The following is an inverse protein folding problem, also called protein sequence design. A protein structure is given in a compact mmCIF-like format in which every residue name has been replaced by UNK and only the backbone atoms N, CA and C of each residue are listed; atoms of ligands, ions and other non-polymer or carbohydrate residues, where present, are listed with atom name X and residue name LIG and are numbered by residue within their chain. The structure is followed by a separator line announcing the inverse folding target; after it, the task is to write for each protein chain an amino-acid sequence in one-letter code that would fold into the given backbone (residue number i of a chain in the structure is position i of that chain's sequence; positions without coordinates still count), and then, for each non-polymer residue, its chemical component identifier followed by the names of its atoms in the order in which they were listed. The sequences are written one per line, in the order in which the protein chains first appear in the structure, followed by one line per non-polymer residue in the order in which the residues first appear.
data_IF_375986786628
#
_entry.id   IF_375986786628
#
_cell.length_a   1.000
_cell.length_b   1.000
_cell.length_c   1.000
_cell.angle_alpha   90.00
_cell.angle_beta   90.00
_cell.angle_gamma   90.00
#
_symmetry.space_group_name_H-M   'P 1'
#
loop_
_entity.id
_entity.type
_entity.pdbx_description
1 polymer ?
#
# COMPACT_ATOMS: atom_id res chain seq x y z
N UNK A 1 13.01 35.16 22.05
CA UNK A 1 11.60 36.33 21.80
C UNK A 1 11.56 36.82 20.49
N UNK A 2 10.07 36.35 19.84
CA UNK A 2 9.41 36.68 18.99
C UNK A 2 8.23 36.10 18.64
N UNK A 3 7.15 36.47 19.10
CA UNK A 3 5.67 35.86 18.85
C UNK A 3 5.35 36.62 17.81
N UNK A 4 4.12 35.95 17.10
CA UNK A 4 2.89 36.03 16.54
C UNK A 4 2.27 35.26 15.44
N UNK A 5 1.28 34.55 15.27
CA UNK A 5 -0.12 35.55 15.11
C UNK A 5 -1.14 34.64 15.08
N UNK A 6 -1.81 34.07 16.16
CA UNK A 6 -3.12 33.43 15.59
C UNK A 6 -3.92 34.04 14.42
N UNK A 7 -4.58 33.49 13.43
CA UNK A 7 -5.59 33.94 12.46
C UNK A 7 -6.70 33.21 12.40
N UNK A 8 -7.42 33.43 13.25
CA UNK A 8 -9.30 32.39 13.05
C UNK A 8 -9.65 33.02 11.92
N UNK A 9 -10.39 31.97 11.31
CA UNK A 9 -11.23 32.71 9.91
C UNK A 9 -12.53 31.52 10.48
N UNK A 10 -13.18 31.78 10.99
CA UNK A 10 -14.54 31.33 11.01
C UNK A 10 -15.59 31.62 9.57
N UNK A 11 -16.24 30.62 8.58
CA UNK A 11 -17.04 30.94 7.55
C UNK A 11 -17.91 29.81 7.81
N UNK A 12 -19.05 29.40 8.51
CA UNK A 12 -20.24 29.46 8.15
C UNK A 12 -21.32 28.41 6.96
N UNK A 13 -21.81 28.37 7.38
CA UNK A 13 -22.91 27.01 7.17
C UNK A 13 -23.67 27.30 5.73
N UNK A 14 -24.23 26.75 5.37
CA UNK A 14 -25.13 26.57 4.05
C UNK A 14 -25.78 24.87 3.92
N UNK A 15 -27.00 25.48 4.49
CA UNK A 15 -28.14 24.13 4.28
C UNK A 15 -28.84 23.60 3.13
N UNK A 16 -29.52 22.90 2.45
CA UNK A 16 -30.46 22.47 1.30
C UNK A 16 -29.93 21.78 1.10
N UNK A 17 -30.59 20.26 0.10
CA UNK A 17 -31.73 20.23 -0.10
C UNK A 17 -32.31 18.73 0.13
N UNK A 18 -33.22 17.81 0.44
CA UNK A 18 -33.91 16.65 0.36
C UNK A 18 -34.51 16.75 -1.21
N UNK A 19 -33.90 15.75 -1.78
CA UNK A 19 -35.68 15.04 -3.00
C UNK A 19 -35.30 13.76 -2.56
N UNK A 20 -36.64 12.83 -2.21
CA UNK A 20 -36.80 11.62 -2.27
C UNK A 20 -37.37 11.49 -3.66
N UNK A 21 -36.93 10.29 -4.20
CA UNK A 21 -37.20 9.94 -5.33
C UNK A 21 -37.66 7.69 -5.44
N UNK A 22 -38.91 7.66 -5.00
CA UNK A 22 -38.80 6.33 -5.10
C UNK A 22 -39.52 5.70 -6.19
N UNK A 23 -38.80 4.41 -6.79
CA UNK A 23 -39.49 4.43 -8.14
C UNK A 23 -38.84 2.88 -7.94
N UNK A 24 -39.96 1.80 -8.35
CA UNK A 24 -39.69 0.57 -8.12
C UNK A 24 -39.81 -0.01 -9.92
N UNK A 25 -39.27 -0.35 -10.87
CA UNK A 25 -39.53 -2.25 -11.07
C UNK A 25 -38.31 -2.52 -12.14
N UNK A 26 -38.04 -3.95 -12.18
CA UNK A 26 -38.31 -5.07 -12.87
C UNK A 26 -36.94 -4.60 -14.38
N UNK A 27 -36.20 -5.89 -14.33
CA UNK A 27 -36.35 -6.90 -15.40
C UNK A 27 -35.36 -6.22 -16.60
N UNK A 28 -34.02 -7.01 -16.99
CA UNK A 28 -33.65 -7.56 -18.05
C UNK A 28 -32.79 -7.29 -18.70
N UNK A 29 -31.52 -8.19 -18.89
CA UNK A 29 -30.44 -7.97 -19.96
C UNK A 29 -30.03 -7.02 -20.89
N UNK A 30 -28.80 -7.30 -20.90
CA UNK A 30 -27.86 -6.99 -22.42
C UNK A 30 -26.48 -5.41 -21.99
N UNK A 31 -25.70 -6.20 -21.79
CA UNK A 31 -24.11 -5.73 -22.40
C UNK A 31 -24.27 -4.55 -23.59
N UNK A 32 -22.98 -3.86 -23.00
CA UNK A 32 -22.09 -3.14 -23.51
C UNK A 32 -21.20 -2.10 -23.33
N UNK A 33 -19.90 -1.95 -23.70
CA UNK A 33 -18.74 -1.48 -23.54
C UNK A 33 -19.30 0.09 -22.80
N UNK A 34 -18.69 0.86 -22.21
CA UNK A 34 -18.05 2.05 -23.12
C UNK A 34 -17.02 2.62 -21.29
N UNK A 35 -15.71 2.21 -21.89
CA UNK A 35 -14.98 3.57 -21.49
C UNK A 35 -15.08 5.06 -21.35
N UNK A 36 -14.73 5.48 -19.69
CA UNK A 36 -14.85 6.78 -19.79
C UNK A 36 -14.07 7.12 -18.57
N UNK A 37 -13.27 7.70 -18.83
CA UNK A 37 -11.72 8.41 -18.37
C UNK A 37 -12.51 8.85 -17.16
N UNK A 38 -12.27 9.70 -16.09
CA UNK A 38 -12.70 10.54 -14.99
C UNK A 38 -11.57 10.59 -13.86
N UNK A 39 -10.61 12.01 -14.00
CA UNK A 39 -10.28 12.15 -12.98
C UNK A 39 -11.10 12.87 -11.96
N UNK A 40 -11.16 12.18 -11.11
CA UNK A 40 -11.72 13.45 -9.80
C UNK A 40 -10.79 12.77 -8.80
N UNK A 41 -9.96 14.08 -7.90
CA UNK A 41 -9.50 14.01 -7.07
C UNK A 41 -11.06 14.68 -5.76
N UNK A 42 -11.13 13.33 -5.17
CA UNK A 42 -11.72 13.07 -4.35
C UNK A 42 -10.99 12.92 -3.35
N UNK A 43 -10.57 13.60 -2.52
CA UNK A 43 -10.28 13.37 -0.69
C UNK A 43 -11.30 12.50 -0.43
N UNK A 44 -11.14 11.07 -0.38
CA UNK A 44 -11.85 10.12 0.65
C UNK A 44 -11.63 10.21 2.09
N UNK A 45 -12.05 10.26 2.91
CA UNK A 45 -12.25 9.65 4.23
C UNK A 45 -11.69 8.05 4.44
N UNK A 46 -10.62 7.44 4.34
CA UNK A 46 -10.14 6.51 4.18
C UNK A 46 -10.36 5.50 5.37
N UNK A 47 -11.58 4.57 5.20
CA UNK A 47 -12.19 3.86 5.88
C UNK A 47 -11.05 2.55 6.13
N UNK A 48 -11.39 2.59 7.17
CA UNK A 48 -10.10 1.10 7.82
C UNK A 48 -10.74 -0.42 6.98
N UNK A 49 -9.77 -0.53 6.61
CA UNK A 49 -10.54 -1.99 6.35
C UNK A 49 -10.37 -2.99 6.88
N UNK A 50 -11.58 -3.73 7.35
CA UNK A 50 -11.53 -5.15 7.90
C UNK A 50 -10.00 -6.00 8.27
N UNK A 51 -9.90 -6.92 9.00
CA UNK A 51 -8.81 -7.95 9.23
C UNK A 51 -8.47 -8.76 8.16
N UNK A 52 -9.20 -9.29 7.52
CA UNK A 52 -9.41 -10.06 6.14
C UNK A 52 -9.42 -9.28 4.98
N UNK A 53 -9.68 -8.68 4.64
CA UNK A 53 -9.52 -7.66 3.51
C UNK A 53 -7.77 -7.43 3.06
N UNK A 54 -7.49 -7.18 1.84
CA UNK A 54 -6.35 -7.25 0.97
C UNK A 54 -6.53 -6.30 0.07
N UNK A 55 -5.53 -5.12 0.24
CA UNK A 55 -5.32 -4.43 -1.07
C UNK A 55 -4.20 -4.94 -2.16
N UNK A 56 -4.84 -4.59 -3.24
CA UNK A 56 -3.33 -4.81 -4.14
C UNK A 56 -3.11 -4.41 -5.13
N UNK A 57 -1.70 -4.45 -5.44
CA UNK A 57 -1.24 -2.98 -6.29
C UNK A 57 -0.33 -4.11 -7.30
N UNK A 58 -0.32 -3.74 -8.83
CA UNK A 58 -0.08 -4.62 -10.39
C UNK A 58 1.97 -4.24 -9.77
N UNK A 59 2.47 -5.87 -10.58
CA UNK A 59 3.85 -5.53 -10.54
C UNK A 59 4.32 -3.90 -11.26
N UNK A 60 3.61 -3.69 -12.66
CA UNK A 60 4.15 -2.91 -13.28
C UNK A 60 4.09 -1.19 -12.18
N UNK A 61 2.49 -0.99 -11.66
CA UNK A 61 2.92 0.06 -11.11
C UNK A 61 3.83 0.13 -10.05
N UNK A 62 3.80 -1.14 -9.33
CA UNK A 62 5.18 -1.13 -8.24
C UNK A 62 6.47 -0.81 -9.01
N UNK A 63 6.71 -1.12 -10.45
CA UNK A 63 8.07 -1.38 -10.79
C UNK A 63 8.36 0.54 -11.18
N UNK A 64 7.25 1.13 -11.51
CA UNK A 64 7.02 2.20 -11.88
C UNK A 64 7.22 3.64 -10.69
N UNK A 65 6.87 2.65 -8.98
CA UNK A 65 6.47 3.83 -8.06
C UNK A 65 7.04 4.64 -7.60
N UNK A 66 7.05 5.84 -7.25
CA UNK A 66 7.60 6.67 -6.71
C UNK A 66 6.87 7.46 -5.71
N UNK A 67 7.46 8.05 -4.40
CA UNK A 67 6.96 8.84 -2.98
C UNK A 67 6.01 7.39 -2.19
N UNK A 68 6.27 6.54 -2.87
CA UNK A 68 6.08 5.28 -1.65
C UNK A 68 6.87 4.61 -1.01
N UNK A 69 6.94 3.70 0.13
CA UNK A 69 7.23 2.62 0.46
C UNK A 69 7.39 1.36 -0.32
N UNK A 70 8.52 0.69 -0.56
CA UNK A 70 8.42 -0.77 -1.26
C UNK A 70 9.11 -1.37 -0.74
N UNK A 71 8.51 -3.04 -0.11
CA UNK A 71 9.00 -3.19 1.11
C UNK A 71 9.22 -4.81 1.39
N UNK A 72 10.34 -4.95 0.66
CA UNK A 72 10.59 -6.49 0.58
C UNK A 72 10.51 -7.59 1.54
N UNK A 73 9.83 -8.53 1.51
CA UNK A 73 9.49 -9.19 2.99
C UNK A 73 10.61 -10.81 2.45
N UNK A 74 11.12 -11.09 1.78
CA UNK A 74 12.04 -12.24 1.16
C UNK A 74 12.94 -12.72 1.81
N UNK A 75 13.63 -13.70 2.16
CA UNK A 75 14.73 -13.98 2.37
C UNK A 75 15.66 -13.22 1.91
N UNK A 76 16.96 -12.93 2.33
CA UNK A 76 18.05 -12.54 1.57
C UNK A 76 18.27 -13.05 0.29
N UNK A 77 18.69 -14.03 0.28
CA UNK A 77 18.81 -14.86 -1.28
C UNK A 77 18.21 -14.56 -2.10
N UNK A 78 17.07 -14.57 -1.83
CA UNK A 78 15.92 -14.11 -3.25
C UNK A 78 15.73 -12.70 -3.17
N UNK A 79 16.00 -11.32 -2.00
CA UNK A 79 16.17 -10.40 -2.56
C UNK A 79 17.20 -9.89 -3.24
N UNK A 80 18.42 -10.03 -2.88
CA UNK A 80 19.93 -9.79 -3.73
C UNK A 80 20.21 -10.71 -4.69
N UNK A 81 18.82 -11.67 -5.88
CA UNK A 81 19.01 -12.11 -6.79
C UNK A 81 18.03 -11.49 -7.53
N UNK A 82 17.74 -10.15 -7.44
CA UNK A 82 16.61 -9.48 -7.66
C UNK A 82 15.13 -8.85 -7.22
N UNK A 83 15.23 -7.39 -7.27
CA UNK A 83 14.38 -6.94 -6.06
C UNK A 83 14.09 -5.16 -7.03
N UNK A 84 13.07 -4.43 -6.63
CA UNK A 84 12.53 -3.60 -7.03
C UNK A 84 13.86 -2.32 -6.72
N UNK A 85 14.36 -1.54 -7.30
CA UNK A 85 15.38 -0.52 -7.19
C UNK A 85 14.82 0.49 -5.74
N UNK A 86 15.46 0.70 -5.33
CA UNK A 86 15.43 1.42 -3.83
C UNK A 86 13.91 0.66 -3.27
N UNK A 87 13.93 -0.59 -2.97
CA UNK A 87 13.07 -1.35 -1.89
C UNK A 87 14.24 -1.41 -0.63
N UNK A 88 13.32 -1.55 0.36
CA UNK A 88 13.90 -1.76 1.77
C UNK A 88 13.50 -3.08 1.85
N UNK A 89 14.34 -3.93 2.45
CA UNK A 89 14.49 -5.19 3.04
C UNK A 89 14.26 -5.17 4.31
N UNK A 90 13.40 -5.94 4.51
CA UNK A 90 12.37 -6.32 6.02
C UNK A 90 11.49 -7.85 6.13
N UNK A 91 12.81 -8.60 6.53
CA UNK A 91 12.27 -10.31 6.08
C UNK A 91 11.53 -10.65 6.89
N UNK A 92 10.61 -11.72 6.51
CA UNK A 92 9.68 -12.41 7.50
C UNK A 92 9.72 -13.60 6.81
N UNK A 93 10.58 -14.41 6.47
CA UNK A 93 10.42 -15.47 6.56
C UNK A 93 11.95 -15.89 7.25
N UNK A 94 11.67 -17.31 8.17
CA UNK A 94 10.44 -18.37 7.89
C UNK A 94 9.40 -17.70 9.29
N UNK A 95 8.01 -17.69 8.53
CA UNK A 95 6.82 -17.35 9.08
C UNK A 95 6.72 -17.62 10.40
N UNK A 96 7.67 -18.45 10.85
CA UNK A 96 7.56 -19.26 12.29
C UNK A 96 8.46 -18.32 13.08
N UNK A 97 9.28 -17.49 12.76
CA UNK A 97 10.17 -16.49 13.14
C UNK A 97 9.36 -15.02 14.30
N UNK A 98 9.42 -15.61 15.04
CA UNK A 98 8.62 -14.23 16.48
C UNK A 98 9.62 -12.97 16.26
N UNK A 99 11.18 -13.21 16.22
CA UNK A 99 12.46 -12.32 15.94
C UNK A 99 12.15 -11.48 14.98
N UNK A 100 11.73 -11.89 13.40
CA UNK A 100 11.41 -11.31 12.67
C UNK A 100 10.30 -10.05 12.49
N UNK A 101 8.72 -10.56 13.44
CA UNK A 101 7.70 -10.01 13.42
C UNK A 101 8.33 -8.92 14.49
N UNK A 102 9.18 -9.51 15.42
CA UNK A 102 9.58 -7.91 16.24
C UNK A 102 10.69 -7.04 15.99
N UNK A 103 11.52 -7.32 14.69
CA UNK A 103 12.05 -6.73 14.02
C UNK A 103 11.49 -5.65 12.84
N UNK A 104 10.39 -6.55 12.13
CA UNK A 104 9.51 -6.15 11.17
C UNK A 104 8.98 -4.66 12.30
N UNK A 105 8.19 -5.18 13.33
CA UNK A 105 7.25 -4.12 13.97
C UNK A 105 8.06 -2.46 14.38
N UNK A 106 9.09 -3.10 14.69
CA UNK A 106 9.86 -1.67 15.18
C UNK A 106 10.75 -1.13 14.04
N UNK A 107 10.68 -1.76 12.66
CA UNK A 107 10.95 -1.06 11.75
C UNK A 107 10.04 -0.11 11.17
N UNK A 108 8.43 -1.10 10.96
CA UNK A 108 7.37 -0.11 10.64
C UNK A 108 7.12 1.27 11.88
N UNK A 109 7.60 0.98 12.82
CA UNK A 109 7.14 2.15 13.94
C UNK A 109 8.54 3.44 12.99
N UNK A 110 9.83 2.83 13.11
CA UNK A 110 10.59 3.76 12.94
C UNK A 110 10.50 4.30 11.54
N UNK A 111 10.24 3.74 9.97
CA UNK A 111 10.12 4.02 9.23
C UNK A 111 9.40 3.92 8.42
N UNK A 112 8.24 3.20 8.30
CA UNK A 112 7.16 3.06 7.80
C UNK A 112 5.30 4.16 7.86
N UNK A 113 5.78 4.73 9.33
CA UNK A 113 4.77 5.52 9.84
C UNK A 113 4.35 7.17 9.52
N UNK A 114 4.98 7.14 8.11
CA UNK A 114 4.90 8.89 7.20
C UNK A 114 3.37 9.27 6.50
N UNK A 115 2.72 7.60 6.81
CA UNK A 115 1.38 8.39 5.49
C UNK A 115 1.76 7.87 4.35
N UNK A 116 2.82 7.67 3.92
CA UNK A 116 2.92 7.14 2.46
C UNK A 116 2.63 5.59 2.07
N UNK A 117 1.69 5.14 1.35
CA UNK A 117 1.48 3.74 0.79
C UNK A 117 2.64 2.55 0.72
N UNK A 118 2.58 1.58 1.26
CA UNK A 118 3.39 0.63 1.61
C UNK A 118 3.02 -0.32 0.84
N UNK A 119 3.98 -0.65 -0.65
CA UNK A 119 4.26 -2.08 -1.35
C UNK A 119 5.00 -3.27 -1.38
N UNK A 120 3.87 -4.25 -0.38
CA UNK A 120 4.41 -5.62 -0.33
C UNK A 120 4.88 -6.61 -0.87
N UNK A 121 6.53 -6.46 -1.33
CA UNK A 121 6.52 -7.64 -1.99
C UNK A 121 7.48 -8.98 -1.66
N UNK A 122 6.30 -9.77 -1.70
CA UNK A 122 6.57 -11.36 -1.20
C UNK A 122 6.97 -12.19 -2.70
N UNK A 123 7.50 -13.34 -2.46
CA UNK A 123 7.37 -14.63 -3.18
C UNK A 123 5.93 -14.64 -4.52
N UNK A 124 5.30 -14.56 -3.81
CA UNK A 124 3.79 -14.90 -4.80
C UNK A 124 2.54 -14.22 -4.54
N UNK A 125 2.94 -12.84 -3.81
CA UNK A 125 1.90 -12.11 -3.37
C UNK A 125 0.75 -13.04 -2.41
N UNK A 126 1.53 -13.85 -1.19
CA UNK A 126 0.39 -14.44 -0.97
C UNK A 126 0.86 -14.49 0.98
N UNK A 127 0.78 -15.71 1.28
CA UNK A 127 1.65 -15.63 3.20
C UNK A 127 2.32 -15.18 3.75
N UNK A 128 3.25 -14.72 2.67
CA UNK A 128 4.64 -13.55 2.99
C UNK A 128 3.97 -12.26 3.22
N UNK A 129 3.16 -11.78 2.07
CA UNK A 129 2.41 -10.43 2.53
C UNK A 129 1.34 -10.27 3.43
N UNK A 130 0.66 -11.50 3.29
CA UNK A 130 -0.74 -11.16 4.49
C UNK A 130 0.08 -11.49 5.74
N UNK A 131 1.21 -11.96 6.40
CA UNK A 131 1.89 -12.01 7.34
C UNK A 131 2.06 -11.06 7.87
N UNK A 132 2.95 -10.35 7.20
CA UNK A 132 3.74 -9.03 6.92
C UNK A 132 2.51 -7.68 7.30
N UNK A 133 1.52 -7.71 6.35
CA UNK A 133 0.21 -7.10 6.54
C UNK A 133 -0.05 -7.27 7.81
N UNK A 134 -0.35 -8.24 8.55
CA UNK A 134 -1.06 -7.83 10.12
C UNK A 134 -0.02 -7.42 10.94
N UNK A 135 1.40 -7.57 10.70
CA UNK A 135 2.30 -6.88 11.39
C UNK A 135 2.34 -5.81 11.58
N UNK A 136 2.61 -5.16 9.95
CA UNK A 136 2.20 -3.85 9.88
C UNK A 136 0.52 -2.99 10.88
N UNK A 137 -0.34 -3.85 10.29
CA UNK A 137 -1.21 -3.23 10.74
C UNK A 137 -1.26 -3.31 13.09
N UNK A 138 -0.75 -4.47 12.94
CA UNK A 138 -0.45 -4.02 15.04
C UNK A 138 0.69 -3.22 15.35
N UNK A 139 1.39 -3.08 14.29
CA UNK A 139 2.30 -1.80 14.58
C UNK A 139 1.61 -0.30 14.35
N UNK A 140 0.14 -0.13 14.10
CA UNK A 140 -0.27 0.69 13.93
C UNK A 140 -0.22 1.57 12.32
N UNK A 141 0.21 0.68 11.33
CA UNK A 141 -0.09 1.35 10.05
C UNK A 141 -1.51 1.44 10.15
N UNK A 142 -1.81 2.29 8.90
CA UNK A 142 -3.48 2.73 8.49
C UNK A 142 -3.41 0.82 7.36
N UNK A 143 -4.37 0.44 7.34
CA UNK A 143 -4.70 -0.40 6.58
C UNK A 143 -5.03 -0.08 5.26
N UNK A 144 -5.79 0.99 4.87
CA UNK A 144 -5.84 1.20 4.01
C UNK A 144 -4.29 1.50 3.15
N UNK A 145 -3.10 2.47 3.21
CA UNK A 145 -2.12 2.47 2.94
C UNK A 145 -1.25 1.15 2.61
N UNK A 146 -1.71 0.14 3.14
CA UNK A 146 -1.15 -0.92 2.87
C UNK A 146 -1.32 -2.07 2.03
N UNK A 147 -0.44 -2.27 0.94
CA UNK A 147 -1.07 -2.98 -0.66
C UNK A 147 0.18 -4.34 -0.60
N UNK A 148 -0.24 -5.45 -1.28
CA UNK A 148 0.56 -6.64 -1.80
C UNK A 148 0.70 -6.28 -3.26
N UNK A 149 1.77 -6.66 -3.68
CA UNK A 149 1.95 -6.27 -5.01
C UNK A 149 1.63 -7.80 -5.28
N UNK A 150 0.48 -8.13 -6.58
CA UNK A 150 -0.17 -8.93 -7.13
C UNK A 150 1.18 -9.95 -7.61
N UNK A 151 1.10 -11.15 -6.73
CA UNK A 151 1.88 -12.33 -7.94
C UNK A 151 3.44 -12.03 -7.08
N UNK A 152 3.44 -10.94 -6.68
CA UNK A 152 4.81 -10.46 -5.96
C UNK A 152 6.31 -10.71 -6.64
N UNK A 153 7.66 -11.29 -6.44
CA UNK A 153 8.53 -11.02 -6.98
C UNK A 153 8.30 -12.20 -8.18
N UNK A 154 7.36 -13.23 -8.18
CA UNK A 154 7.04 -13.57 -9.56
C UNK A 154 6.96 -12.95 -11.08
N UNK A 155 5.62 -12.38 -10.49
CA UNK A 155 5.14 -11.25 -11.42
C UNK A 155 6.12 -9.92 -11.72
N UNK A 156 6.73 -9.15 -10.69
CA UNK A 156 7.86 -8.31 -11.02
C UNK A 156 8.51 -8.73 -12.39
N UNK A 157 9.43 -10.45 -12.01
CA UNK A 157 10.02 -10.67 -13.17
C UNK A 157 9.77 -10.32 -14.51
N UNK A 158 8.64 -10.69 -14.85
CA UNK A 158 8.01 -10.72 -15.45
C UNK A 158 7.60 -9.25 -16.57
N UNK A 159 8.02 -8.23 -15.71
CA UNK A 159 7.54 -6.95 -16.10
C UNK A 159 9.04 -6.37 -16.33
N UNK A 160 10.00 -5.74 -17.57
CA UNK A 160 11.16 -5.65 -18.24
C UNK A 160 11.29 -4.29 -17.42
N UNK A 161 12.62 -4.53 -16.83
CA UNK A 161 13.39 -3.14 -15.80
C UNK A 161 12.86 -3.36 -14.58
N UNK A 162 11.98 -3.97 -14.34
CA UNK A 162 11.39 -4.39 -13.21
C UNK A 162 12.14 -4.18 -11.48
N UNK A 163 13.07 -5.46 -12.25
CA UNK A 163 14.07 -5.75 -11.04
C UNK A 163 15.28 -5.58 -11.39
N UNK A 164 16.49 -5.34 -10.18
CA UNK A 164 17.86 -5.13 -10.20
C UNK A 164 18.87 -5.66 -9.46
N UNK A 165 19.81 -6.48 -9.83
CA UNK A 165 20.98 -6.76 -8.56
C UNK A 165 21.74 -5.33 -8.53
N UNK A 166 21.58 -4.33 -9.39
CA UNK A 166 23.08 -3.54 -8.28
C UNK A 166 22.82 -3.32 -7.04
N UNK A 167 23.70 -2.94 -6.55
CA UNK A 167 23.85 -2.81 -5.10
C UNK A 167 24.37 -1.16 -4.89
N UNK A 168 23.06 -0.70 -4.33
CA UNK A 168 23.08 0.62 -3.67
C UNK A 168 23.67 0.91 -1.96
N UNK A 169 24.74 1.44 -2.34
CA UNK A 169 25.01 1.90 -1.13
C UNK A 169 24.46 1.81 0.19
N UNK A 170 23.05 2.33 0.21
CA UNK A 170 21.76 2.54 1.40
C UNK A 170 21.49 1.07 1.58
N UNK A 171 21.85 -0.18 1.24
CA UNK A 171 21.50 -1.48 1.58
C UNK A 171 22.80 -2.75 2.09
N UNK A 172 23.78 -1.80 2.84
CA UNK A 172 24.75 -2.57 3.22
C UNK A 172 25.24 -2.26 5.09
N UNK A 173 23.74 -2.44 5.72
CA UNK A 173 24.17 -2.91 7.14
C UNK A 173 23.52 -3.84 8.03
#
# INVERSE_FOLDING_TARGET
MKKRVVTLLLVAAMTGSMVVGCGSNSSSDTKSETKTESTDTKTEEKKELADDEYQYVSAEDTAKADGVHVLDVREWDNYVTGRVKNSEWCPIFPLEDDSLVDAMTDYAKENLNDGKDIYIICNSGKRGAEKATGVLRDAGIESTSIYTVEGGAKALADVSGALTTDRTEENID
#
